data_IF_444688147661
#
_entry.id   IF_444688147661
#
_cell.length_a   1.000
_cell.length_b   1.000
_cell.length_c   1.000
_cell.angle_alpha   90.00
_cell.angle_beta   90.00
_cell.angle_gamma   90.00
#
_symmetry.space_group_name_H-M   'P 1'
#
loop_
_entity.id
_entity.type
_entity.pdbx_description
1 polymer ?
#
# COMPACT_ATOMS: atom_id res chain seq x y z
N UNK A 1 -9.66 47.38 60.85
CA UNK A 1 -8.49 46.59 60.62
C UNK A 1 -8.14 46.16 59.04
N UNK A 2 -7.33 46.90 58.71
CA UNK A 2 -6.82 46.87 57.12
C UNK A 2 -5.87 45.11 57.07
N UNK A 3 -6.70 44.61 56.16
CA UNK A 3 -6.15 43.71 55.71
C UNK A 3 -5.05 43.83 54.88
N UNK A 4 -3.44 43.32 55.06
CA UNK A 4 -2.19 43.34 54.29
C UNK A 4 -2.46 42.24 53.42
N UNK A 5 -2.96 43.20 51.91
CA UNK A 5 -2.64 42.02 50.97
C UNK A 5 -1.06 42.23 50.41
N UNK A 6 -0.66 40.95 50.26
CA UNK A 6 0.56 40.36 50.72
C UNK A 6 1.22 40.64 48.39
N UNK A 7 2.38 41.46 48.43
CA UNK A 7 2.74 41.47 46.99
C UNK A 7 2.52 39.69 45.83
N UNK A 8 2.08 40.31 44.88
CA UNK A 8 2.06 39.35 43.79
C UNK A 8 3.65 38.78 43.53
N UNK A 9 3.55 37.22 43.90
CA UNK A 9 4.89 36.48 43.32
C UNK A 9 5.93 36.79 42.63
N UNK A 10 5.21 37.04 41.24
CA UNK A 10 5.73 37.71 39.85
C UNK A 10 4.89 38.64 39.04
N UNK A 11 5.34 39.57 38.79
CA UNK A 11 4.78 40.82 37.46
C UNK A 11 4.89 40.57 36.29
N UNK A 12 4.16 40.13 35.66
CA UNK A 12 3.97 40.01 34.36
C UNK A 12 4.95 40.57 33.29
N UNK A 13 6.03 40.72 32.93
CA UNK A 13 6.77 41.57 32.08
C UNK A 13 5.84 42.21 31.09
N UNK A 14 5.82 43.30 30.80
CA UNK A 14 5.21 44.19 29.81
C UNK A 14 5.76 43.16 28.40
N UNK A 15 4.78 43.11 27.13
CA UNK A 15 4.99 42.09 26.36
C UNK A 15 6.04 43.03 25.54
N UNK A 16 7.34 42.33 24.94
CA UNK A 16 8.05 42.94 24.11
C UNK A 16 8.35 42.65 23.06
N UNK A 17 7.93 43.12 22.13
CA UNK A 17 7.51 43.17 20.64
C UNK A 17 8.47 42.16 19.96
N UNK A 18 10.00 42.16 20.44
CA UNK A 18 10.93 41.75 20.23
C UNK A 18 10.91 39.59 20.20
N UNK A 19 10.12 39.19 20.96
CA UNK A 19 9.56 38.14 21.20
C UNK A 19 7.99 37.63 20.04
N UNK A 20 7.66 38.72 19.32
CA UNK A 20 6.78 38.17 18.33
C UNK A 20 6.77 37.38 17.41
N UNK A 21 6.03 36.35 17.96
CA UNK A 21 5.96 35.47 17.17
C UNK A 21 5.24 35.44 16.13
N UNK A 22 5.38 35.31 14.87
CA UNK A 22 5.13 35.36 13.11
C UNK A 22 3.70 34.05 13.56
N UNK A 23 2.83 34.65 13.49
CA UNK A 23 1.67 33.39 13.51
C UNK A 23 1.20 33.34 12.11
N UNK A 24 1.94 31.64 11.26
CA UNK A 24 2.26 31.59 10.00
C UNK A 24 0.90 30.24 10.02
N UNK A 25 -0.26 30.37 10.76
CA UNK A 25 -1.46 29.41 10.03
C UNK A 25 -1.60 29.19 8.99
N UNK A 26 -1.23 29.91 7.88
CA UNK A 26 -1.59 29.00 6.23
C UNK A 26 0.06 28.86 5.77
N UNK A 27 1.09 28.53 6.59
CA UNK A 27 1.55 28.17 5.54
C UNK A 27 2.45 26.51 5.92
N UNK A 28 2.56 26.09 5.21
CA UNK A 28 2.90 24.43 5.27
C UNK A 28 3.60 24.42 6.04
N UNK A 29 3.63 22.88 7.07
CA UNK A 29 4.85 22.71 8.15
C UNK A 29 6.22 22.23 7.43
N UNK A 30 6.36 22.37 6.50
CA UNK A 30 7.07 22.28 5.81
C UNK A 30 8.10 22.87 4.50
N UNK A 31 8.75 24.02 5.24
CA UNK A 31 9.52 25.39 4.29
C UNK A 31 9.72 24.81 3.54
N UNK A 32 9.80 25.27 2.15
CA UNK A 32 10.52 25.86 1.07
C UNK A 32 11.51 25.38 0.28
N UNK A 33 12.17 24.61 0.76
CA UNK A 33 12.80 22.69 -0.11
C UNK A 33 12.70 21.98 -0.70
N UNK A 34 10.90 21.80 -0.69
CA UNK A 34 10.16 20.99 -1.09
C UNK A 34 10.11 21.14 -2.10
N UNK A 35 9.77 22.09 -3.00
CA UNK A 35 8.53 22.81 -4.28
C UNK A 35 8.64 21.43 -5.19
N UNK A 36 9.87 20.49 -5.36
CA UNK A 36 10.19 19.02 -6.15
C UNK A 36 9.39 18.02 -5.59
N UNK A 37 9.12 17.81 -3.91
CA UNK A 37 8.22 17.11 -3.47
C UNK A 37 6.54 16.92 -3.71
N UNK A 38 6.22 18.37 -2.78
CA UNK A 38 5.00 18.90 -2.90
C UNK A 38 4.59 18.68 -4.91
N UNK A 39 5.99 19.00 -5.87
CA UNK A 39 5.12 18.90 -6.88
C UNK A 39 4.49 17.35 -7.42
N UNK A 40 5.79 16.32 -6.92
CA UNK A 40 5.74 14.91 -7.33
C UNK A 40 4.50 14.41 -6.69
N UNK A 41 4.23 14.88 -5.42
CA UNK A 41 3.05 14.87 -4.81
C UNK A 41 1.79 14.91 -4.96
N UNK A 42 1.54 16.47 -5.08
CA UNK A 42 0.24 17.01 -6.01
C UNK A 42 0.25 16.45 -7.60
N UNK A 43 1.13 15.88 -7.96
CA UNK A 43 1.35 15.16 -9.63
C UNK A 43 0.73 13.64 -9.68
N UNK A 44 1.12 13.23 -8.69
CA UNK A 44 0.81 11.88 -7.96
C UNK A 44 -0.18 11.79 -7.97
N UNK A 45 -0.89 12.90 -6.75
CA UNK A 45 -2.27 13.02 -6.70
C UNK A 45 -3.25 12.81 -7.59
N UNK A 46 -3.33 13.92 -8.59
CA UNK A 46 -4.06 14.11 -9.70
C UNK A 46 -3.79 12.91 -11.09
N UNK A 47 -2.24 12.10 -10.80
CA UNK A 47 -2.66 11.12 -11.44
C UNK A 47 -3.36 10.07 -11.05
N UNK A 48 -3.80 9.88 -9.93
CA UNK A 48 -4.44 8.31 -9.55
C UNK A 48 -5.89 9.67 -9.30
N UNK A 49 -6.20 10.43 -9.25
CA UNK A 49 -7.80 11.06 -9.61
C UNK A 49 -8.06 10.42 -11.11
N UNK A 50 -7.61 11.12 -12.12
CA UNK A 50 -7.32 10.69 -13.31
C UNK A 50 -7.59 9.21 -13.96
N UNK A 51 -6.74 8.55 -13.01
CA UNK A 51 -6.57 6.91 -13.44
C UNK A 51 -7.81 6.69 -13.18
N UNK A 52 -8.33 6.80 -11.35
CA UNK A 52 -9.78 6.59 -11.30
C UNK A 52 -11.11 7.12 -12.08
N UNK A 53 -10.95 8.27 -12.40
CA UNK A 53 -11.89 8.78 -13.66
C UNK A 53 -12.10 8.03 -14.78
N UNK A 54 -10.45 7.99 -15.67
CA UNK A 54 -10.61 7.04 -16.73
C UNK A 54 -11.49 5.48 -16.34
N UNK A 55 -10.97 4.92 -14.89
CA UNK A 55 -11.16 3.25 -14.68
C UNK A 55 -12.98 3.19 -14.75
N UNK A 56 -13.77 4.34 -13.86
CA UNK A 56 -15.00 4.65 -13.64
C UNK A 56 -15.44 4.63 -14.87
N UNK A 57 -15.02 5.30 -16.18
CA UNK A 57 -15.35 5.86 -17.48
C UNK A 57 -15.68 4.28 -18.14
N UNK A 58 -14.06 3.37 -18.27
CA UNK A 58 -14.36 2.37 -18.86
C UNK A 58 -15.23 1.15 -18.14
N UNK A 59 -15.64 1.03 -16.71
CA UNK A 59 -16.55 0.29 -16.29
C UNK A 59 -17.77 0.22 -16.69
N UNK A 60 -18.21 1.72 -16.99
CA UNK A 60 -19.48 1.29 -17.81
C UNK A 60 -19.83 1.48 -18.73
N UNK A 61 -18.82 0.48 -19.78
CA UNK A 61 -18.67 0.60 -20.95
C UNK A 61 -18.80 -1.25 -21.24
N UNK A 62 -18.15 -1.92 -20.02
CA UNK A 62 -18.47 -3.14 -19.87
C UNK A 62 -19.32 -4.04 -20.70
N UNK A 63 -20.75 -3.04 -20.67
CA UNK A 63 -21.69 -3.61 -21.10
C UNK A 63 -22.48 -3.26 -22.74
N UNK A 64 -21.70 -2.35 -22.92
CA UNK A 64 -21.83 -1.22 -24.38
C UNK A 64 -20.65 -1.77 -25.51
N UNK A 65 -20.78 -1.99 -26.30
CA UNK A 65 -19.78 -1.97 -27.61
C UNK A 65 -19.21 -0.08 -27.71
N UNK A 66 -17.55 0.12 -27.00
CA UNK A 66 -17.74 1.66 -27.68
C UNK A 66 -17.48 2.12 -28.79
N UNK A 67 -18.74 2.84 -29.39
CA UNK A 67 -19.05 2.30 -30.85
C UNK A 67 -17.94 3.83 -30.60
N UNK A 68 -17.00 3.94 -31.40
CA UNK A 68 -15.76 4.80 -32.02
C UNK A 68 -15.23 5.81 -30.72
N UNK A 69 -14.89 5.40 -30.06
CA UNK A 69 -14.21 6.29 -28.83
C UNK A 69 -14.98 7.43 -28.48
N UNK A 70 -15.96 7.68 -27.84
CA UNK A 70 -17.07 8.57 -27.27
C UNK A 70 -16.96 8.45 -25.81
N UNK A 71 -16.58 8.67 -25.11
CA UNK A 71 -16.73 8.39 -23.98
C UNK A 71 -17.77 9.72 -23.51
N UNK A 72 -18.25 9.89 -22.30
CA UNK A 72 -19.28 10.87 -21.89
C UNK A 72 -18.72 12.05 -21.51
N UNK A 73 -19.88 12.98 -21.76
CA UNK A 73 -19.44 14.19 -21.91
C UNK A 73 -18.93 14.65 -20.60
N UNK A 74 -18.91 13.97 -19.29
CA UNK A 74 -18.96 14.29 -18.14
C UNK A 74 -17.53 13.51 -17.70
N UNK A 75 -17.30 12.72 -18.46
CA UNK A 75 -16.10 12.10 -17.99
C UNK A 75 -15.00 13.13 -18.55
N UNK A 76 -15.29 13.68 -20.30
CA UNK A 76 -14.48 14.59 -21.04
C UNK A 76 -14.43 15.61 -20.10
N UNK A 77 -15.20 16.54 -19.08
CA UNK A 77 -14.98 17.74 -18.48
C UNK A 77 -14.62 17.14 -17.33
N UNK A 78 -14.23 16.57 -16.89
CA UNK A 78 -13.74 15.61 -15.79
C UNK A 78 -11.90 15.72 -15.96
N UNK A 79 -12.08 15.39 -16.63
CA UNK A 79 -10.65 14.87 -17.56
C UNK A 79 -9.74 15.82 -17.61
N UNK A 80 -10.68 16.52 -18.54
CA UNK A 80 -9.97 18.10 -19.14
C UNK A 80 -9.65 18.86 -17.51
N UNK A 81 -10.73 19.06 -16.77
CA UNK A 81 -9.84 20.26 -14.88
C UNK A 81 -8.86 19.11 -14.52
N UNK A 82 -8.82 18.46 -14.80
CA UNK A 82 -7.50 17.70 -13.95
C UNK A 82 -6.50 17.63 -15.13
N UNK A 83 -6.02 17.47 -15.94
CA UNK A 83 -5.36 17.43 -17.19
C UNK A 83 -4.96 19.14 -16.87
N UNK A 84 -5.79 20.32 -17.44
CA UNK A 84 -5.56 21.37 -16.93
C UNK A 84 -4.70 22.10 -16.22
N UNK A 85 -5.40 21.56 -14.43
CA UNK A 85 -4.36 21.16 -13.59
C UNK A 85 -2.81 20.94 -12.94
N UNK A 86 -2.85 19.55 -13.99
CA UNK A 86 -1.58 18.92 -13.90
C UNK A 86 -0.66 20.40 -14.81
N UNK A 87 -1.43 20.75 -16.10
CA UNK A 87 -0.51 21.87 -16.57
C UNK A 87 0.06 22.64 -15.96
N UNK A 88 -1.46 23.44 -15.15
CA UNK A 88 -0.83 24.83 -14.29
C UNK A 88 0.30 24.27 -13.33
N UNK A 89 0.26 23.17 -12.68
CA UNK A 89 1.10 22.73 -11.57
C UNK A 89 2.76 22.60 -12.50
N UNK A 90 2.54 22.20 -13.35
CA UNK A 90 4.00 22.37 -13.87
C UNK A 90 4.44 23.51 -14.42
N UNK A 91 3.44 25.14 -14.75
CA UNK A 91 3.49 25.98 -14.95
C UNK A 91 4.24 26.84 -13.93
N UNK A 92 3.61 26.49 -12.39
CA UNK A 92 3.60 27.25 -11.58
C UNK A 92 5.17 26.59 -10.22
N UNK A 93 5.87 25.51 -11.16
CA UNK A 93 6.86 25.30 -10.71
C UNK A 93 8.21 25.36 -11.17
N UNK A 94 7.99 26.06 -12.39
CA UNK A 94 9.10 26.71 -12.87
C UNK A 94 9.75 25.63 -13.37
N UNK A 95 9.11 24.33 -13.93
CA UNK A 95 10.00 23.18 -14.84
C UNK A 95 9.47 23.41 -16.14
N UNK A 96 10.61 24.42 -16.59
CA UNK A 96 10.61 25.41 -18.45
C UNK A 96 10.92 24.52 -19.26
N UNK A 97 11.56 23.31 -18.59
CA UNK A 97 12.15 22.33 -19.98
C UNK A 97 11.80 20.90 -19.62
N UNK A 98 10.22 20.74 -19.08
CA UNK A 98 10.00 19.30 -19.19
C UNK A 98 8.43 19.31 -19.56
N UNK A 99 8.18 18.44 -20.58
CA UNK A 99 6.72 18.52 -20.69
C UNK A 99 6.33 17.76 -20.04
N UNK A 100 5.10 17.73 -19.33
CA UNK A 100 4.05 16.92 -18.51
C UNK A 100 4.28 15.47 -18.83
N UNK A 101 4.00 14.90 -19.75
CA UNK A 101 4.42 13.80 -20.41
C UNK A 101 5.79 12.91 -20.02
N UNK A 102 7.08 13.88 -20.39
CA UNK A 102 7.96 13.30 -19.88
C UNK A 102 8.77 13.41 -18.27
N UNK A 103 7.69 14.63 -17.69
CA UNK A 103 7.93 14.40 -16.37
C UNK A 103 6.99 12.63 -15.69
N UNK A 104 5.85 12.92 -16.42
CA UNK A 104 5.13 11.61 -15.87
C UNK A 104 5.76 9.91 -16.26
N UNK A 105 6.79 10.15 -17.30
CA UNK A 105 7.25 8.96 -17.82
C UNK A 105 8.60 8.55 -16.78
N UNK A 106 9.46 9.94 -16.34
CA UNK A 106 10.67 10.09 -15.64
C UNK A 106 10.48 9.52 -14.37
N UNK A 107 9.00 9.96 -13.55
CA UNK A 107 8.71 9.42 -12.08
C UNK A 107 8.09 8.55 -12.32
N UNK A 108 8.15 7.61 -13.59
CA UNK A 108 7.26 6.49 -13.53
C UNK A 108 5.80 6.07 -13.05
N UNK A 109 5.07 7.44 -13.18
CA UNK A 109 3.61 7.07 -13.18
C UNK A 109 3.20 6.56 -14.06
N UNK A 110 3.73 6.67 -15.21
CA UNK A 110 2.91 5.69 -16.21
C UNK A 110 2.24 4.46 -15.98
N UNK A 111 3.31 4.23 -14.95
CA UNK A 111 3.46 2.40 -14.39
C UNK A 111 2.52 2.19 -13.40
N UNK A 112 2.31 3.45 -12.68
CA UNK A 112 1.59 3.43 -11.60
C UNK A 112 -0.07 3.92 -11.80
N UNK A 113 -0.29 4.64 -12.82
CA UNK A 113 -1.50 5.25 -13.45
C UNK A 113 -1.38 4.97 -15.36
N UNK A 114 -2.10 3.87 -15.62
CA UNK A 114 -1.29 3.60 -16.95
C UNK A 114 -2.87 4.58 -17.63
N UNK A 115 -4.16 5.06 -16.56
CA UNK A 115 -5.11 4.74 -17.51
C UNK A 115 -4.91 6.18 -18.24
N UNK A 116 -4.59 6.65 -16.71
CA UNK A 116 -4.31 8.69 -16.97
C UNK A 116 -2.81 8.64 -17.94
N UNK A 117 -2.09 8.49 -18.29
CA UNK A 117 -0.86 8.42 -18.74
C UNK A 117 -1.56 7.97 -19.97
N UNK A 118 -2.16 6.83 -20.45
CA UNK A 118 -2.62 7.19 -21.42
C UNK A 118 -3.32 7.69 -22.35
N UNK A 119 -4.27 8.56 -21.26
CA UNK A 119 -5.36 9.33 -21.88
C UNK A 119 -5.01 10.74 -22.35
N UNK A 120 -3.91 10.99 -21.30
CA UNK A 120 -3.08 11.95 -21.67
C UNK A 120 -2.38 12.23 -22.88
N UNK A 121 -1.93 11.01 -23.22
CA UNK A 121 -1.06 11.06 -24.84
C UNK A 121 -2.19 11.33 -25.68
N UNK A 122 -3.05 10.49 -25.90
CA UNK A 122 -4.31 10.39 -26.62
C UNK A 122 -5.65 10.26 -26.03
N UNK A 123 -6.42 11.56 -25.62
CA UNK A 123 -7.51 11.78 -25.40
C UNK A 123 -8.78 11.62 -26.27
N UNK A 124 -8.31 11.55 -27.30
CA UNK A 124 -8.92 11.29 -28.21
C UNK A 124 -9.53 9.76 -28.52
N UNK A 125 -8.38 8.76 -28.32
CA UNK A 125 -8.34 7.70 -28.86
C UNK A 125 -8.62 6.54 -27.25
N UNK A 126 -9.11 7.70 -26.31
CA UNK A 126 -8.87 6.29 -25.26
C UNK A 126 -9.85 5.51 -25.24
N UNK A 127 -9.46 4.24 -24.71
CA UNK A 127 -10.53 2.58 -24.96
C UNK A 127 -9.91 1.91 -24.10
N UNK A 128 -10.60 1.11 -24.17
CA UNK A 128 -11.17 -0.37 -23.63
C UNK A 128 -9.36 -1.14 -23.04
N UNK A 129 -8.76 -0.78 -24.28
CA UNK A 129 -7.62 -1.79 -24.38
C UNK A 129 -6.47 -1.47 -23.55
N UNK A 130 -6.82 0.20 -22.63
CA UNK A 130 -5.73 0.77 -22.02
C UNK A 130 -6.00 0.28 -19.87
N UNK A 131 -6.83 -1.02 -20.29
CA UNK A 131 -7.21 -1.60 -18.84
C UNK A 131 -6.00 -2.18 -18.21
N UNK A 132 -4.68 -1.13 -18.41
CA UNK A 132 -3.71 -1.98 -17.63
C UNK A 132 -3.97 -1.81 -15.96
N UNK A 133 -3.12 -3.28 -15.81
CA UNK A 133 -3.62 -3.23 -13.29
C UNK A 133 -1.99 -2.36 -13.05
N UNK A 134 -2.29 -1.16 -13.00
CA UNK A 134 -1.36 -0.54 -12.25
C UNK A 134 -1.64 -0.28 -10.90
N UNK A 135 -2.29 0.68 -10.51
CA UNK A 135 -2.63 0.61 -8.78
C UNK A 135 -3.62 -0.79 -8.63
N UNK A 136 -4.11 -1.11 -9.23
CA UNK A 136 -5.52 -1.92 -9.36
C UNK A 136 -5.69 -3.08 -7.75
N UNK A 137 -4.61 -3.63 -8.17
CA UNK A 137 -4.88 -4.92 -6.94
C UNK A 137 -3.81 -4.31 -6.23
N UNK A 138 -3.11 -3.66 -5.91
CA UNK A 138 -1.55 -3.17 -5.10
C UNK A 138 -2.43 -3.61 -3.29
N UNK A 139 -3.36 -3.02 -3.48
CA UNK A 139 -3.67 -2.90 -1.76
C UNK A 139 -4.61 -4.54 -1.40
N UNK A 140 -5.13 -4.96 -2.48
CA UNK A 140 -5.39 -6.28 -2.44
C UNK A 140 -4.10 -7.30 -2.09
N UNK A 141 -3.01 -7.33 -3.04
CA UNK A 141 -1.88 -8.44 -3.75
C UNK A 141 -1.31 -7.91 -2.13
N UNK A 142 -0.97 -6.60 -1.33
CA UNK A 142 -1.05 -6.09 -0.08
C UNK A 142 -1.29 -7.14 1.28
N UNK A 143 -2.06 -6.91 0.92
CA UNK A 143 -3.08 -7.38 2.17
C UNK A 143 -2.83 -8.78 2.49
N UNK A 144 -3.04 -9.78 1.09
CA UNK A 144 -2.86 -10.96 1.26
C UNK A 144 -1.63 -11.29 1.57
N UNK A 145 -0.12 -10.54 1.17
CA UNK A 145 1.03 -10.90 1.61
C UNK A 145 0.81 -10.79 3.27
N UNK A 146 0.59 -9.77 3.83
CA UNK A 146 0.34 -9.32 5.28
C UNK A 146 -0.53 -10.36 5.96
N UNK A 147 -1.62 -10.81 5.39
CA UNK A 147 -2.31 -11.86 6.44
C UNK A 147 -1.65 -13.11 5.69
N UNK A 148 -1.05 -13.69 4.92
CA UNK A 148 0.28 -14.59 4.86
C UNK A 148 1.47 -14.88 5.85
N UNK A 149 1.95 -13.42 6.02
CA UNK A 149 2.91 -13.51 7.13
C UNK A 149 2.45 -13.16 8.53
N UNK A 150 1.30 -12.75 9.19
CA UNK A 150 0.64 -12.45 9.96
C UNK A 150 0.77 -13.88 10.45
N UNK A 151 -0.71 -14.91 9.60
CA UNK A 151 -0.69 -16.09 9.77
C UNK A 151 0.67 -17.06 10.32
N UNK A 152 1.42 -16.38 9.15
CA UNK A 152 2.88 -17.85 9.12
C UNK A 152 3.39 -17.23 10.95
N UNK A 153 3.54 -16.23 11.40
CA UNK A 153 4.10 -15.92 12.81
C UNK A 153 2.99 -16.31 13.94
N UNK A 154 1.56 -15.87 13.22
CA UNK A 154 0.69 -16.61 14.59
C UNK A 154 1.30 -18.30 14.78
N UNK A 155 0.66 -19.04 13.29
CA UNK A 155 1.06 -20.24 13.96
C UNK A 155 2.06 -20.51 14.40
N UNK A 156 3.71 -20.18 14.14
CA UNK A 156 5.18 -20.44 14.61
C UNK A 156 4.91 -20.30 16.51
N UNK A 157 4.25 -19.08 16.08
CA UNK A 157 4.11 -18.76 17.78
C UNK A 157 2.77 -19.66 18.66
N UNK A 158 2.18 -20.26 17.84
CA UNK A 158 0.94 -21.19 18.49
C UNK A 158 1.65 -22.45 18.65
N UNK A 159 2.63 -22.70 17.59
CA UNK A 159 3.21 -23.92 17.67
C UNK A 159 4.09 -24.16 18.98
N UNK A 160 5.21 -22.89 19.28
CA UNK A 160 5.99 -22.81 20.23
C UNK A 160 5.65 -23.09 22.01
N UNK A 161 4.15 -22.33 21.71
CA UNK A 161 3.80 -22.03 23.58
C UNK A 161 2.15 -22.58 24.16
N UNK A 162 2.24 -23.12 22.78
CA UNK A 162 0.92 -24.13 22.78
C UNK A 162 0.87 -25.45 23.38
N UNK A 163 -0.04 -25.82 24.34
CA UNK A 163 0.73 -27.59 24.59
C UNK A 163 -0.52 -28.23 24.04
N UNK A 164 -1.67 -27.51 23.48
CA UNK A 164 -3.02 -28.31 22.48
C UNK A 164 -2.64 -28.24 21.29
N UNK A 165 -2.74 -28.77 20.52
CA UNK A 165 -2.51 -28.30 19.21
C UNK A 165 -3.69 -29.22 18.44
N UNK A 166 -4.83 -29.12 18.90
CA UNK A 166 -6.38 -29.75 17.92
C UNK A 166 -6.46 -28.69 17.13
N UNK A 167 -6.13 -27.39 16.72
CA UNK A 167 -6.76 -26.51 15.71
C UNK A 167 -5.36 -26.76 14.73
N UNK A 168 -4.44 -26.88 14.54
CA UNK A 168 -3.13 -27.07 13.83
C UNK A 168 -3.69 -27.58 12.36
N UNK A 169 -4.06 -28.54 12.66
CA UNK A 169 -4.55 -28.95 11.09
C UNK A 169 -5.66 -28.07 9.94
N UNK A 170 -6.52 -27.23 11.04
CA UNK A 170 -7.30 -26.20 10.61
C UNK A 170 -6.11 -24.90 10.27
N UNK A 171 -5.67 -24.46 10.81
CA UNK A 171 -4.34 -23.70 10.71
C UNK A 171 -4.01 -23.79 9.43
N UNK A 172 -3.45 -25.33 9.33
CA UNK A 172 -2.18 -25.45 7.77
C UNK A 172 -3.19 -25.33 6.63
N UNK A 173 -4.30 -25.62 7.15
CA UNK A 173 -5.53 -25.44 5.48
C UNK A 173 -5.95 -23.85 5.26
N UNK A 174 -5.83 -23.36 6.26
CA UNK A 174 -6.21 -21.30 5.98
C UNK A 174 -4.76 -21.08 5.50
N UNK A 175 -3.25 -21.58 5.49
CA UNK A 175 -2.50 -21.26 5.47
C UNK A 175 -2.07 -21.48 4.26
N UNK A 176 -2.02 -22.81 3.66
CA UNK A 176 -2.55 -23.57 2.34
C UNK A 176 -3.33 -22.47 1.36
N UNK A 177 -4.43 -22.17 1.73
CA UNK A 177 -5.55 -21.20 1.03
C UNK A 177 -4.64 -19.62 0.91
N UNK A 178 -4.09 -19.08 1.95
CA UNK A 178 -3.25 -17.81 2.07
C UNK A 178 -2.41 -18.08 1.15
N UNK A 179 -1.32 -19.05 1.15
CA UNK A 179 -0.20 -19.28 -0.08
C UNK A 179 -0.98 -19.40 -1.38
N UNK A 180 -1.96 -19.66 -1.73
CA UNK A 180 -2.95 -19.87 -2.95
C UNK A 180 -3.36 -18.22 -3.44
N UNK A 181 -3.93 -17.55 -2.28
CA UNK A 181 -4.32 -16.37 -2.85
C UNK A 181 -3.36 -15.51 -3.00
N UNK A 182 -1.82 -15.53 -2.67
CA UNK A 182 -0.93 -14.57 -2.91
C UNK A 182 -0.27 -15.10 -4.39
N UNK A 183 -0.55 -16.59 -4.39
CA UNK A 183 -0.11 -17.59 -5.81
C UNK A 183 1.06 -16.94 -6.65
N UNK A 184 2.58 -16.72 -5.64
CA UNK A 184 3.28 -16.22 -6.21
C UNK A 184 4.36 -17.53 -5.90
N UNK A 185 5.22 -17.39 -7.33
CA UNK A 185 6.02 -18.85 -7.81
C UNK A 185 7.10 -18.95 -6.62
N UNK A 186 7.93 -18.16 -6.01
CA UNK A 186 8.58 -18.49 -4.89
C UNK A 186 7.81 -19.07 -3.34
N UNK A 187 6.69 -19.16 -3.40
CA UNK A 187 5.97 -19.43 -2.52
C UNK A 187 5.28 -21.01 -2.67
N UNK A 188 5.43 -21.23 -3.69
CA UNK A 188 5.14 -22.66 -4.29
C UNK A 188 5.65 -23.45 -3.66
N UNK A 189 7.55 -23.99 -3.36
CA UNK A 189 7.68 -24.76 -2.62
C UNK A 189 7.08 -25.10 -1.23
N UNK A 190 6.84 -23.96 -0.42
CA UNK A 190 5.65 -24.07 0.51
C UNK A 190 4.41 -24.91 0.46
N UNK A 191 4.01 -24.76 -0.67
CA UNK A 191 2.63 -25.13 -1.05
C UNK A 191 2.56 -26.91 -0.66
N UNK A 192 3.85 -27.41 -1.68
CA UNK A 192 3.55 -28.71 -1.82
C UNK A 192 4.31 -29.45 -0.33
N UNK A 193 5.05 -28.60 -0.09
CA UNK A 193 5.38 -28.93 1.09
C UNK A 193 4.42 -29.09 2.43
N UNK A 194 3.07 -28.37 2.49
CA UNK A 194 2.32 -29.07 3.23
C UNK A 194 1.46 -29.65 2.59
N UNK A 195 0.95 -29.76 1.17
CA UNK A 195 0.15 -31.19 0.75
C UNK A 195 0.96 -32.90 1.23
N UNK A 196 2.19 -32.58 1.10
CA UNK A 196 2.60 -34.24 1.51
C UNK A 196 2.29 -34.15 2.97
N UNK A 197 2.86 -33.08 3.84
CA UNK A 197 2.70 -33.59 4.93
C UNK A 197 1.31 -33.44 5.96
N UNK A 198 -0.13 -32.63 4.81
CA UNK A 198 -0.99 -32.80 5.72
C UNK A 198 -1.99 -33.89 6.42
N UNK A 199 -1.98 -34.58 5.47
CA UNK A 199 -2.49 -36.09 5.81
C UNK A 199 -1.86 -36.98 7.08
N UNK A 200 -0.11 -36.82 7.57
CA UNK A 200 0.27 -37.53 8.30
C UNK A 200 0.01 -36.35 10.01
N UNK A 201 -0.36 -35.07 9.61
CA UNK A 201 -0.78 -34.13 10.56
C UNK A 201 -1.70 -34.39 11.26
N UNK A 202 -2.59 -34.18 10.19
CA UNK A 202 -4.02 -34.87 10.18
C UNK A 202 -4.26 -36.31 11.12
N UNK A 203 -3.66 -37.07 10.79
CA UNK A 203 -3.59 -38.43 11.51
C UNK A 203 -3.17 -38.48 12.95
N UNK A 204 -2.27 -38.15 12.82
CA UNK A 204 -1.59 -37.51 14.64
C UNK A 204 -2.58 -36.65 15.42
N UNK A 205 -3.00 -35.88 14.59
CA UNK A 205 -3.88 -35.10 15.58
C UNK A 205 -5.48 -35.86 15.31
N UNK A 206 -5.79 -36.46 15.11
CA UNK A 206 -6.81 -37.60 15.15
C UNK A 206 -6.69 -38.62 16.46
N UNK A 207 -5.57 -39.19 16.27
CA UNK A 207 -5.34 -39.58 17.56
C UNK A 207 -5.54 -39.38 18.97
N UNK A 208 -6.49 -39.97 20.17
CA UNK A 208 -6.67 -39.76 21.38
C UNK A 208 -5.47 -40.17 22.01
N UNK A 209 -4.80 -38.98 22.91
CA UNK A 209 -3.71 -39.52 24.17
C UNK A 209 -4.07 -39.47 25.37
N UNK A 210 -3.25 -40.16 26.17
CA UNK A 210 -3.10 -40.58 27.58
C UNK A 210 -4.22 -39.27 27.96
N UNK A 211 -3.26 -38.46 27.83
CA UNK A 211 -3.76 -36.85 28.08
C UNK A 211 -4.79 -36.21 27.95
N UNK A 212 -5.30 -36.47 26.78
CA UNK A 212 -6.69 -35.89 26.12
C UNK A 212 -6.28 -35.24 25.43
N UNK A 213 -5.08 -34.13 25.15
CA UNK A 213 -4.61 -33.25 24.29
C UNK A 213 -4.13 -33.74 23.44
N UNK A 214 -4.16 -33.18 21.92
CA UNK A 214 -3.58 -33.36 20.86
C UNK A 214 -2.56 -32.96 20.58
N UNK A 215 -1.62 -33.43 20.15
CA UNK A 215 0.41 -32.96 19.83
C UNK A 215 0.78 -33.42 18.91
N UNK A 216 1.64 -32.62 18.23
CA UNK A 216 2.73 -33.32 17.10
C UNK A 216 3.40 -33.79 17.69
N UNK A 217 4.17 -34.63 16.94
CA UNK A 217 5.35 -35.35 17.08
C UNK A 217 6.54 -33.99 17.03
N UNK A 218 7.79 -34.14 17.84
CA UNK A 218 8.71 -33.46 17.63
C UNK A 218 9.14 -32.91 15.74
N UNK A 219 9.31 -34.15 15.31
CA UNK A 219 9.65 -33.16 13.91
C UNK A 219 8.52 -32.67 13.37
N UNK A 220 6.71 -33.31 13.37
CA UNK A 220 6.42 -32.59 12.58
C UNK A 220 6.18 -31.12 13.00
N UNK A 221 6.42 -30.96 14.38
CA UNK A 221 6.72 -29.55 14.72
C UNK A 221 7.51 -28.55 14.57
N UNK A 222 8.92 -29.40 14.41
CA UNK A 222 10.28 -28.51 14.00
C UNK A 222 10.01 -28.09 12.42
N UNK A 223 9.45 -29.63 11.46
CA UNK A 223 8.95 -29.02 10.19
C UNK A 223 8.01 -27.79 9.92
N UNK A 224 7.10 -27.96 10.50
CA UNK A 224 5.85 -26.53 10.68
C UNK A 224 6.67 -25.07 10.90
N UNK A 225 7.51 -25.02 12.12
CA UNK A 225 8.05 -23.98 12.51
C UNK A 225 8.92 -23.47 10.95
N UNK A 226 10.07 -24.49 10.73
CA UNK A 226 10.74 -24.25 10.10
C UNK A 226 10.10 -23.56 8.04
N UNK A 227 9.01 -24.29 7.74
CA UNK A 227 8.12 -23.75 7.16
C UNK A 227 7.52 -22.54 7.37
N UNK A 228 6.76 -22.07 8.53
CA UNK A 228 6.50 -20.89 8.70
C UNK A 228 7.47 -19.72 8.66
N UNK A 229 8.47 -19.85 9.35
CA UNK A 229 9.56 -18.95 9.49
C UNK A 229 10.44 -18.88 8.05
N UNK A 230 10.53 -20.24 7.03
CA UNK A 230 11.00 -20.00 5.29
C UNK A 230 10.05 -19.16 4.63
N UNK A 231 8.13 -19.14 4.99
CA UNK A 231 7.79 -18.54 4.03
C UNK A 231 7.62 -16.76 4.82
N UNK A 232 8.12 -16.65 6.58
CA UNK A 232 8.11 -15.29 6.65
C UNK A 232 9.19 -14.92 5.77
N UNK A 233 10.47 -15.57 5.65
CA UNK A 233 11.87 -14.85 5.05
C UNK A 233 11.88 -15.25 4.04
N UNK A 234 11.06 -16.02 3.33
CA UNK A 234 10.51 -15.42 1.87
C UNK A 234 10.02 -14.09 1.26
N UNK A 235 9.18 -13.81 2.06
CA UNK A 235 8.01 -12.42 2.02
C UNK A 235 9.28 -11.56 2.21
N UNK A 236 9.87 -11.80 3.10
CA UNK A 236 10.95 -10.50 3.91
C UNK A 236 12.45 -10.46 2.51
N UNK A 237 12.52 -11.59 1.76
CA UNK A 237 13.70 -10.97 1.18
C UNK A 237 12.78 -10.74 -0.32
N UNK A 238 11.44 -10.21 -0.43
CA UNK A 238 10.56 -9.46 -1.65
C UNK A 238 11.28 -8.09 -1.78
N UNK A 239 11.20 -7.76 -2.91
CA UNK A 239 12.02 -6.36 -2.83
C UNK A 239 11.39 -5.33 -2.01
N UNK A 240 12.43 -4.48 -1.29
CA UNK A 240 11.79 -3.46 -0.01
C UNK A 240 10.62 -2.85 -0.76
N UNK A 241 10.20 -2.42 -1.84
CA UNK A 241 8.99 -1.66 -2.32
C UNK A 241 7.81 -2.72 -1.83
N UNK A 242 7.92 -4.19 -1.94
CA UNK A 242 6.87 -4.93 -1.19
C UNK A 242 6.62 -5.35 0.40
N UNK A 243 7.87 -5.00 0.79
CA UNK A 243 8.00 -5.28 1.78
C UNK A 243 8.01 -4.43 3.23
N UNK A 244 8.76 -3.10 2.90
CA UNK A 244 9.24 -2.25 4.24
C UNK A 244 7.85 -1.68 4.83
N UNK A 245 7.38 -1.71 6.05
CA UNK A 245 6.42 -1.06 6.63
C UNK A 245 5.77 0.62 5.55
N UNK A 246 4.94 0.44 4.80
CA UNK A 246 4.15 1.22 4.19
C UNK A 246 4.98 2.26 3.00
N UNK A 247 5.18 1.41 2.24
CA UNK A 247 5.57 1.60 0.44
C UNK A 247 4.12 2.12 0.05
N UNK A 248 3.67 3.03 0.05
CA UNK A 248 3.03 4.22 -0.26
C UNK A 248 3.84 4.76 -1.72
N UNK A 249 2.66 4.86 -2.97
CA UNK A 249 3.77 5.62 -4.22
C UNK A 249 4.15 6.58 -4.02
N UNK A 250 4.14 6.98 -3.16
CA UNK A 250 5.13 8.40 -1.84
C UNK A 250 6.86 8.02 -1.98
N UNK A 251 7.56 6.69 -1.90
CA UNK A 251 8.12 6.25 -1.33
C UNK A 251 9.52 5.81 -2.87
N UNK A 252 8.46 6.01 -4.56
CA UNK A 252 8.81 5.99 -5.70
C UNK A 252 9.44 7.53 -5.84
N UNK A 253 8.16 8.49 -5.28
CA UNK A 253 8.71 9.97 -4.86
C UNK A 253 10.21 9.84 -4.51
N UNK A 254 10.33 9.62 -3.14
CA UNK A 254 11.66 9.89 -2.55
C UNK A 254 13.00 9.48 -2.89
N UNK A 255 12.78 8.11 -3.99
CA UNK A 255 14.07 7.50 -4.41
C UNK A 255 14.82 8.81 -5.69
N UNK A 256 13.55 9.48 -5.98
CA UNK A 256 14.27 9.96 -7.87
C UNK A 256 14.53 11.25 -7.02
N UNK A 257 15.37 11.54 -5.85
CA UNK A 257 15.85 12.91 -5.63
C UNK A 257 17.46 12.78 -5.28
N UNK A 258 18.09 11.58 -5.90
CA UNK A 258 19.47 11.17 -5.99
C UNK A 258 20.00 11.23 -6.98
#
# INVERSE_FOLDING_TARGET
>A
MSVAATEPLVVPLLYDPSFKVDVRLHEPLLGSSTQNLDLDVELMSLCSQLDMICQKELSKHKQEKIEHGKVSSDFTNKASVVCDRMQQLMLRSGSVNTSLQQYIVTKRFDILFPRAAAYMENPSHFNLNQRSEGMDNYYTDLSALQNLSGLSRQINSDLSNLSDHKYIAHQMAILYQSLNNVGHPLLDPYKKSIEENFKSIKTTLSQESESGKKQLYPEQREWFLNLTSGIVNTINSFPAELTAEMLQPALILMRSST
#
